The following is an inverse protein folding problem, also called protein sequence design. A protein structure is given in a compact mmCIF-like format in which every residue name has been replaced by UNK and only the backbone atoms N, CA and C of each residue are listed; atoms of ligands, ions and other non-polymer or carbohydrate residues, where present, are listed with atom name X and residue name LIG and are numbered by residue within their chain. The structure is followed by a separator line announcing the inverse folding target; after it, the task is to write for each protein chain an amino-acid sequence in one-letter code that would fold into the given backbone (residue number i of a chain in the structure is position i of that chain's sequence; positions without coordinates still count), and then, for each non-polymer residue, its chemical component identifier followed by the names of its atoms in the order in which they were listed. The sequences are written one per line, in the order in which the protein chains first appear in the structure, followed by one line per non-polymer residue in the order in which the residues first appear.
data_IF_289420318914
#
_entry.id   IF_289420318914
#
_cell.length_a   1.000
_cell.length_b   1.000
_cell.length_c   1.000
_cell.angle_alpha   90.00
_cell.angle_beta   90.00
_cell.angle_gamma   90.00
#
_symmetry.space_group_name_H-M   'P 1'
#
loop_
_entity.id
_entity.type
_entity.pdbx_description
1 polymer ?
#
# COMPACT_ATOMS: atom_id res chain seq x y z
N UNK A 1 -21.30 15.17 -17.87
CA UNK A 1 -19.69 15.61 -17.76
C UNK A 1 -18.52 14.83 -16.43
N UNK A 2 -18.16 14.26 -17.42
CA UNK A 2 -17.39 12.90 -16.31
C UNK A 2 -15.86 13.95 -16.13
N UNK A 3 -15.79 14.44 -14.84
CA UNK A 3 -14.63 14.85 -14.50
C UNK A 3 -13.73 13.91 -14.50
N UNK A 4 -12.83 14.25 -15.28
CA UNK A 4 -11.91 12.75 -15.19
C UNK A 4 -10.82 12.72 -13.85
N UNK A 5 -10.85 13.94 -13.09
CA UNK A 5 -10.09 14.36 -11.98
C UNK A 5 -10.38 12.76 -10.55
N UNK A 6 -11.82 12.52 -10.80
CA UNK A 6 -12.53 11.50 -10.00
C UNK A 6 -11.89 10.00 -9.75
N UNK A 7 -11.47 9.89 -11.28
CA UNK A 7 -11.07 8.54 -11.51
C UNK A 7 -9.82 7.73 -11.07
N UNK A 8 -8.55 8.60 -11.16
CA UNK A 8 -7.56 8.37 -9.77
C UNK A 8 -7.96 8.66 -8.31
N UNK A 9 -8.56 9.43 -7.70
CA UNK A 9 -8.65 9.37 -6.51
C UNK A 9 -9.75 8.47 -5.59
N UNK A 10 -10.54 7.74 -7.24
CA UNK A 10 -11.42 6.51 -6.77
C UNK A 10 -10.06 5.08 -6.67
N UNK A 11 -9.37 4.70 -7.39
CA UNK A 11 -8.16 3.95 -7.87
C UNK A 11 -7.56 4.18 -6.71
N UNK A 12 -6.74 5.56 -6.20
CA UNK A 12 -5.91 5.63 -4.80
C UNK A 12 -7.05 5.24 -3.67
N UNK A 13 -8.22 5.45 -3.51
CA UNK A 13 -9.13 4.34 -2.43
C UNK A 13 -9.31 3.99 -2.05
N UNK A 14 -9.12 2.80 -3.50
CA UNK A 14 -9.35 1.32 -3.55
C UNK A 14 -7.89 0.75 -3.11
N UNK A 15 -6.76 1.17 -3.73
CA UNK A 15 -5.45 1.03 -3.01
C UNK A 15 -5.26 1.31 -1.73
N UNK A 16 -5.29 2.01 -1.02
CA UNK A 16 -5.50 2.38 0.08
C UNK A 16 -6.51 1.41 1.22
N UNK A 17 -7.08 1.37 0.83
CA UNK A 17 -8.39 0.06 1.40
C UNK A 17 -7.97 -1.28 1.22
N UNK A 18 -7.12 -1.77 0.38
CA UNK A 18 -6.32 -3.00 0.19
C UNK A 18 -5.33 -3.01 0.83
N UNK A 19 -4.44 -1.65 0.71
CA UNK A 19 -2.77 -2.29 1.65
C UNK A 19 -2.94 -1.41 2.91
N UNK A 20 -4.24 -0.76 3.17
CA UNK A 20 -4.01 -0.24 4.68
C UNK A 20 -3.34 -0.89 5.87
N UNK A 21 -4.21 -2.38 5.73
CA UNK A 21 -3.95 -3.16 6.91
C UNK A 21 -2.68 -3.39 6.85
N UNK A 22 -1.49 -3.16 5.75
CA UNK A 22 -0.26 -3.63 5.74
C UNK A 22 0.76 -2.54 5.97
N UNK A 23 0.27 -1.52 5.82
CA UNK A 23 1.51 0.03 6.48
C UNK A 23 0.67 0.31 8.06
N UNK A 24 1.17 1.54 8.60
CA UNK A 24 0.75 2.08 9.55
C UNK A 24 -0.40 2.92 9.26
N UNK A 25 -0.03 3.65 7.84
CA UNK A 25 -1.07 4.65 7.67
C UNK A 25 -0.81 5.28 6.17
N UNK A 26 -2.25 5.49 5.19
CA UNK A 26 -1.88 5.67 4.08
C UNK A 26 -3.15 6.46 3.33
N UNK A 27 -3.02 7.55 2.76
CA UNK A 27 -3.54 8.55 2.22
C UNK A 27 -3.47 9.19 1.10
N UNK A 28 -4.25 10.06 1.05
CA UNK A 28 -4.31 10.59 -0.55
C UNK A 28 -3.86 12.15 -0.29
N UNK A 29 -2.90 12.60 -0.88
CA UNK A 29 -2.12 14.10 -0.26
C UNK A 29 -2.69 14.72 -0.63
N UNK A 30 -3.37 15.68 0.27
CA UNK A 30 -4.05 16.92 0.38
C UNK A 30 -3.12 18.21 -0.37
N UNK A 31 -1.90 18.26 -0.12
CA UNK A 31 -1.03 19.45 -0.88
C UNK A 31 -0.64 19.20 -2.59
N UNK A 32 -0.15 17.63 -2.69
CA UNK A 32 -0.24 17.43 -4.22
C UNK A 32 -1.40 17.39 -4.73
N UNK A 33 -1.34 18.10 -5.62
CA UNK A 33 -2.23 18.11 -6.87
C UNK A 33 -2.59 17.06 -7.71
N UNK A 34 -3.74 16.47 -7.33
CA UNK A 34 -4.00 15.13 -8.18
C UNK A 34 -4.29 15.49 -9.72
N UNK A 35 -3.50 15.29 -10.54
CA UNK A 35 -4.11 15.43 -11.97
C UNK A 35 -4.62 14.52 -12.79
N UNK A 36 -5.73 14.41 -14.07
CA UNK A 36 -5.94 13.75 -14.81
C UNK A 36 -5.36 12.32 -15.13
N UNK A 37 -3.78 12.30 -14.34
CA UNK A 37 -3.41 11.22 -15.09
C UNK A 37 -2.25 10.49 -13.90
N UNK A 38 -2.64 11.33 -12.69
CA UNK A 38 -2.07 10.36 -12.02
C UNK A 38 -2.38 11.49 -10.51
N UNK A 39 -2.30 10.84 -9.47
CA UNK A 39 -2.70 11.58 -7.90
C UNK A 39 -1.51 10.65 -7.31
N UNK A 40 -1.07 11.81 -6.00
CA UNK A 40 0.01 11.35 -4.82
C UNK A 40 -0.73 10.73 -3.48
N UNK A 41 -0.09 9.76 -3.18
CA UNK A 41 -0.20 8.89 -2.15
C UNK A 41 0.41 9.25 -0.58
N UNK A 42 0.38 9.43 0.62
CA UNK A 42 1.23 9.21 1.59
C UNK A 42 1.02 8.32 2.18
N UNK A 43 2.62 7.15 2.42
CA UNK A 43 2.50 6.05 3.07
C UNK A 43 3.03 6.44 4.00
N UNK A 44 2.84 5.84 5.34
CA UNK A 44 3.74 5.33 6.52
C UNK A 44 4.21 3.89 6.50
N UNK A 45 5.22 3.64 6.51
CA UNK A 45 5.21 2.13 6.77
C UNK A 45 5.75 1.66 8.08
N UNK A 46 5.47 -0.32 7.97
CA UNK A 46 5.34 -0.17 9.49
C UNK A 46 6.75 -0.34 10.53
N UNK A 47 7.65 0.37 10.40
CA UNK A 47 8.89 1.14 10.54
C UNK A 47 8.88 2.61 11.21
N UNK A 48 7.70 3.18 10.70
CA UNK A 48 6.96 4.50 10.72
C UNK A 48 7.75 5.69 10.53
N UNK A 49 8.10 4.92 9.06
CA UNK A 49 8.89 6.24 7.70
C UNK A 49 7.71 6.83 6.93
N UNK A 50 7.70 7.90 6.43
CA UNK A 50 6.28 8.47 5.57
C UNK A 50 7.46 8.58 4.58
N UNK A 51 6.35 8.13 3.19
CA UNK A 51 6.83 8.54 1.87
C UNK A 51 5.89 8.76 1.28
N UNK A 52 6.17 9.61 -0.13
CA UNK A 52 5.19 9.75 -0.71
C UNK A 52 5.32 9.49 -1.98
N UNK A 53 3.93 7.93 -2.84
CA UNK A 53 3.80 7.89 -4.02
C UNK A 53 3.14 8.38 -4.98
N UNK A 54 3.49 8.11 -6.21
CA UNK A 54 2.84 8.09 -7.03
C UNK A 54 2.11 7.14 -7.90
N UNK A 55 1.15 7.67 -7.85
CA UNK A 55 -0.08 6.41 -8.41
C UNK A 55 -0.65 7.01 -9.80
N UNK A 56 -0.14 6.17 -10.96
CA UNK A 56 -0.73 6.71 -12.27
C UNK A 56 -1.02 5.34 -13.36
N UNK A 57 -1.29 5.11 -14.82
CA UNK A 57 -1.26 4.26 -15.21
C UNK A 57 -0.02 3.47 -15.90
N UNK A 58 1.15 4.09 -15.63
CA UNK A 58 2.74 3.56 -15.25
C UNK A 58 2.31 2.38 -14.02
N UNK A 59 1.99 2.70 -13.10
CA UNK A 59 1.99 1.68 -11.94
C UNK A 59 2.26 2.83 -10.72
N UNK A 60 2.68 2.56 -9.07
CA UNK A 60 2.94 2.92 -8.29
C UNK A 60 4.63 3.40 -7.92
N UNK A 61 4.91 4.55 -7.41
CA UNK A 61 6.12 4.61 -7.47
C UNK A 61 6.71 5.77 -6.10
N UNK A 62 7.62 5.90 -5.74
CA UNK A 62 8.55 6.26 -4.57
C UNK A 62 8.60 7.74 -5.31
N UNK A 63 8.23 9.16 -4.89
CA UNK A 63 8.57 9.84 -5.79
C UNK A 63 9.54 10.74 -4.30
N UNK A 64 9.19 10.12 -2.92
CA UNK A 64 9.99 10.73 -1.66
C UNK A 64 10.04 10.51 -0.49
N UNK A 65 10.90 10.68 0.82
CA UNK A 65 10.64 10.02 1.63
C UNK A 65 9.90 10.85 2.88
N UNK A 66 9.05 12.20 2.85
CA UNK A 66 8.73 12.77 3.48
C UNK A 66 7.22 13.23 2.64
N UNK A 67 6.24 13.49 3.10
CA UNK A 67 4.84 13.80 2.91
C UNK A 67 4.75 15.01 2.00
N UNK A 68 4.34 14.92 0.91
CA UNK A 68 4.01 16.15 -0.13
C UNK A 68 5.17 16.87 -0.05
N UNK A 69 6.06 15.78 -0.58
CA UNK A 69 7.50 16.33 -1.13
C UNK A 69 7.59 15.33 -2.43
N UNK A 70 8.35 15.95 -3.53
CA UNK A 70 8.69 15.39 -4.98
C UNK A 70 10.30 15.48 -4.45
N UNK A 71 11.27 15.06 -4.01
CA UNK A 71 12.53 15.49 -3.58
C UNK A 71 13.18 14.32 -4.87
N UNK A 72 12.90 13.00 -4.91
CA UNK A 72 13.65 12.09 -6.09
C UNK A 72 12.85 11.11 -6.87
N UNK A 73 12.67 12.02 -8.37
CA UNK A 73 11.69 11.52 -9.26
C UNK A 73 12.16 10.23 -10.18
N UNK A 74 13.86 9.68 -9.53
CA UNK A 74 14.40 8.42 -9.74
C UNK A 74 13.83 6.64 -9.32
N UNK A 75 12.49 7.21 -8.44
CA UNK A 75 12.46 6.09 -8.30
C UNK A 75 11.90 4.35 -9.11
N UNK A 76 11.75 2.97 -8.90
CA UNK A 76 11.27 2.16 -9.80
C UNK A 76 9.91 2.45 -9.66
N UNK A 77 8.63 2.07 -10.75
CA UNK A 77 8.10 1.93 -11.13
C UNK A 77 7.24 0.65 -10.44
N UNK A 78 6.55 0.14 -10.23
CA UNK A 78 6.08 -0.97 -9.64
C UNK A 78 4.40 -1.41 -10.13
N UNK A 79 4.17 -2.54 -10.80
CA UNK A 79 3.03 -2.97 -11.25
C UNK A 79 1.76 -3.00 -9.99
N UNK A 80 2.22 -3.16 -8.71
CA UNK A 80 1.12 -2.98 -7.52
C UNK A 80 1.58 -2.55 -6.74
N UNK A 81 0.93 -2.24 -5.64
CA UNK A 81 1.29 -1.46 -4.37
C UNK A 81 2.10 -2.38 -3.41
N UNK A 82 1.31 -3.81 -3.56
CA UNK A 82 2.43 -4.75 -2.60
C UNK A 82 3.95 -4.72 -3.55
N UNK A 83 4.18 -4.95 -4.66
CA UNK A 83 5.62 -4.89 -5.14
C UNK A 83 6.20 -3.67 -4.39
N UNK A 84 5.79 -2.38 -4.47
CA UNK A 84 5.97 -1.08 -3.55
C UNK A 84 6.67 -1.49 -2.79
N UNK A 85 5.36 -2.11 -1.59
CA UNK A 85 5.37 -2.09 -0.01
C UNK A 85 6.95 -3.23 0.36
N UNK A 86 7.06 -4.16 -0.46
CA UNK A 86 8.14 -5.10 -0.04
C UNK A 86 9.51 -4.74 -0.54
N UNK A 87 9.39 -3.15 -1.23
CA UNK A 87 10.96 -2.57 -1.27
C UNK A 87 10.67 -1.25 -0.49
N UNK A 88 9.64 -0.80 -0.33
CA UNK A 88 9.57 0.67 1.00
C UNK A 88 9.59 -0.05 2.53
N UNK A 89 8.83 -1.26 2.62
CA UNK A 89 8.87 -1.62 4.46
C UNK A 89 9.35 -3.26 4.14
N UNK A 90 10.68 -3.22 4.80
CA UNK A 90 11.56 -4.42 5.12
C UNK A 90 10.87 -5.23 5.84
N UNK A 91 10.24 -5.00 6.67
CA UNK A 91 8.96 -5.80 7.48
C UNK A 91 8.16 -6.48 6.82
N UNK A 92 7.21 -5.64 6.13
CA UNK A 92 6.16 -6.01 4.96
C UNK A 92 6.47 -7.64 4.69
N UNK A 93 7.36 -8.23 3.92
CA UNK A 93 7.23 -9.46 3.65
C UNK A 93 7.42 -10.40 4.69
N UNK A 94 7.97 -9.95 5.51
CA UNK A 94 8.30 -10.92 7.25
C UNK A 94 6.78 -10.63 7.64
N UNK A 95 6.28 -9.75 7.76
CA UNK A 95 4.62 -9.30 8.53
C UNK A 95 3.77 -10.12 7.53
N UNK A 96 3.83 -10.48 6.47
CA UNK A 96 2.65 -10.96 5.17
C UNK A 96 3.12 -12.50 5.23
N UNK A 97 4.61 -12.90 5.77
CA UNK A 97 4.69 -14.41 5.67
C UNK A 97 4.28 -15.22 6.98
N UNK A 98 4.27 -14.34 8.10
CA UNK A 98 3.96 -14.64 9.44
C UNK A 98 2.37 -14.87 9.43
N UNK A 99 1.65 -13.32 8.73
CA UNK A 99 0.11 -13.56 8.47
C UNK A 99 -0.37 -15.28 7.73
N UNK A 100 0.61 -15.51 6.23
CA UNK A 100 0.13 -16.47 5.90
C UNK A 100 0.38 -17.89 6.75
N UNK A 101 1.61 -17.85 7.84
CA UNK A 101 1.81 -19.13 8.53
C UNK A 101 0.73 -19.18 9.44
N UNK A 102 0.31 -18.36 9.89
CA UNK A 102 -0.84 -18.14 11.30
C UNK A 102 -2.47 -18.61 10.34
N UNK A 103 -2.16 -18.18 9.42
CA UNK A 103 -3.93 -18.79 8.32
C UNK A 103 -3.81 -19.92 7.95
N UNK A 104 -2.60 -20.52 7.58
CA UNK A 104 -2.13 -22.02 7.61
C UNK A 104 -2.49 -22.63 8.73
N UNK A 105 -1.77 -22.27 9.91
CA UNK A 105 -1.94 -22.59 10.88
C UNK A 105 -3.37 -23.39 12.09
N UNK A 106 -4.18 -22.01 11.63
CA UNK A 106 -5.19 -21.54 11.90
C UNK A 106 -6.89 -23.35 10.82
N UNK A 107 -6.07 -23.30 9.98
CA UNK A 107 -6.79 -24.05 9.17
C UNK A 107 -6.50 -25.36 9.63
N UNK A 108 -4.93 -25.92 9.70
CA UNK A 108 -4.83 -27.07 10.14
C UNK A 108 -5.39 -27.42 11.76
N UNK A 109 -6.01 -26.60 12.14
CA UNK A 109 -6.66 -27.07 13.75
C UNK A 109 -8.11 -27.06 13.59
N UNK A 110 -8.89 -26.89 12.23
CA UNK A 110 -10.20 -27.20 12.01
C UNK A 110 -10.15 -29.09 11.63
N UNK A 111 -9.54 -29.86 12.22
CA UNK A 111 -9.50 -31.04 12.47
C UNK A 111 -9.06 -31.52 13.29
N UNK A 112 -9.78 -31.51 14.43
CA UNK A 112 -9.72 -32.12 16.07
C UNK A 112 -9.69 -31.50 16.74
N UNK A 113 -10.73 -31.25 17.70
CA UNK A 113 -11.10 -32.53 18.37
C UNK A 113 -12.84 -32.03 18.65
N UNK A 114 -13.11 -33.76 18.69
CA UNK A 114 -14.70 -33.91 19.07
C UNK A 114 -14.29 -35.10 19.66
N UNK A 115 -13.24 -35.10 20.89
CA UNK A 115 -13.40 -36.20 22.11
C UNK A 115 -12.64 -35.38 23.19
N UNK A 116 -13.64 -35.25 24.50
CA UNK A 116 -14.15 -36.41 24.80
C UNK A 116 -13.69 -36.44 26.62
N UNK A 117 -14.34 -36.11 27.40
CA UNK A 117 -14.26 -36.29 28.72
C UNK A 117 -15.41 -35.61 29.32
#
# INVERSE_FOLDING_TARGET
MDSPDLLWEEEARAVILDVQAHVKEIGISPILHSTNSRVYLNLTTLECQPFTVELSSAGFRTVAKKYNSIDDETGTYFDTPYALLTVLSPAFPGSFADLLRRKLEGINNDHGSCSGE
#
